data_IF_344869274844
#
_entry.id   IF_344869274844
#
_cell.length_a   1.000
_cell.length_b   1.000
_cell.length_c   1.000
_cell.angle_alpha   90.00
_cell.angle_beta   90.00
_cell.angle_gamma   90.00
#
_symmetry.space_group_name_H-M   'P 1'
#
loop_
_entity.id
_entity.type
_entity.pdbx_description
1 polymer ?
#
# COMPACT_ATOMS: atom_id res chain seq x y z
N UNK A 1 38.42 9.94 8.27
CA UNK A 1 38.59 8.73 7.53
C UNK A 1 37.95 7.38 7.48
N UNK A 2 37.75 7.18 9.10
CA UNK A 2 37.23 6.19 9.30
C UNK A 2 35.58 5.44 8.52
N UNK A 3 34.75 6.73 8.77
CA UNK A 3 33.43 6.68 8.23
C UNK A 3 33.07 5.74 6.56
N UNK A 4 33.82 6.49 5.72
CA UNK A 4 34.44 6.36 4.50
C UNK A 4 34.46 4.16 4.35
N UNK A 5 35.69 3.63 4.95
CA UNK A 5 35.95 2.21 5.16
C UNK A 5 35.01 1.59 5.92
N UNK A 6 34.35 2.17 6.87
CA UNK A 6 32.99 1.04 7.18
C UNK A 6 32.14 1.00 6.26
N UNK A 7 31.83 2.14 5.61
CA UNK A 7 30.96 2.07 4.43
C UNK A 7 31.39 1.39 3.44
N UNK A 8 32.59 1.18 2.94
CA UNK A 8 33.20 0.57 2.12
C UNK A 8 32.85 -1.02 2.80
N UNK A 9 33.08 -0.91 4.00
CA UNK A 9 33.14 -2.44 4.32
C UNK A 9 31.65 -3.63 4.62
N UNK A 10 30.61 -2.17 4.54
CA UNK A 10 29.19 -2.94 4.50
C UNK A 10 28.97 -3.37 3.47
N UNK A 11 29.42 -2.21 1.92
CA UNK A 11 28.87 -2.62 1.01
C UNK A 11 29.31 -3.88 0.12
N UNK A 12 30.77 -4.03 0.35
CA UNK A 12 31.29 -5.26 0.63
C UNK A 12 31.09 -6.52 1.36
N UNK A 13 30.44 -6.83 2.21
CA UNK A 13 29.60 -7.43 2.88
C UNK A 13 28.42 -8.14 2.13
N UNK A 14 27.35 -6.53 2.10
CA UNK A 14 26.35 -7.16 0.96
C UNK A 14 26.52 -7.74 -0.16
N UNK A 15 27.74 -7.46 -0.72
CA UNK A 15 28.07 -8.25 -2.49
C UNK A 15 28.29 -9.12 -1.83
N UNK A 16 29.15 -9.79 -0.86
CA UNK A 16 29.78 -10.99 -0.75
C UNK A 16 28.49 -12.17 -0.21
N UNK A 17 28.00 -11.65 0.13
CA UNK A 17 26.57 -11.85 0.67
C UNK A 17 25.95 -12.93 -0.59
N UNK A 18 25.53 -14.42 -0.40
CA UNK A 18 25.02 -14.99 -1.71
C UNK A 18 23.84 -14.72 -1.94
N UNK A 19 22.81 -14.23 -0.74
CA UNK A 19 21.56 -13.93 -0.46
C UNK A 19 20.69 -12.47 -0.94
N UNK A 20 21.82 -11.60 0.03
CA UNK A 20 21.39 -10.32 -0.12
C UNK A 20 21.06 -9.59 -1.45
N UNK A 21 21.92 -10.21 -2.28
CA UNK A 21 21.63 -8.71 -3.82
C UNK A 21 20.72 -9.59 -5.01
N UNK A 22 20.86 -10.58 -4.49
CA UNK A 22 19.13 -11.26 -5.24
C UNK A 22 18.00 -10.83 -4.57
N UNK A 23 18.02 -10.76 -3.43
CA UNK A 23 16.53 -10.61 -2.97
C UNK A 23 16.19 -9.03 -3.18
N UNK A 24 17.83 -8.17 -3.27
CA UNK A 24 17.59 -6.30 -3.33
C UNK A 24 16.85 -6.43 -4.61
N UNK A 25 17.08 -7.53 -5.60
CA UNK A 25 16.50 -7.34 -6.86
C UNK A 25 15.04 -7.95 -7.21
N UNK A 26 15.59 -9.14 -6.81
CA UNK A 26 13.93 -9.60 -7.49
C UNK A 26 12.49 -9.68 -6.45
N UNK A 27 13.31 -9.36 -5.16
CA UNK A 27 11.98 -8.72 -4.55
C UNK A 27 11.24 -7.42 -4.84
N UNK A 28 11.85 -6.51 -5.42
CA UNK A 28 10.82 -5.59 -5.44
C UNK A 28 10.36 -5.48 -6.95
N UNK A 29 10.64 -6.74 -7.50
CA UNK A 29 10.32 -7.09 -9.37
C UNK A 29 8.90 -7.92 -8.79
N UNK A 30 9.44 -8.85 -7.92
CA UNK A 30 7.78 -10.11 -7.12
C UNK A 30 7.19 -8.83 -6.97
N UNK A 31 7.19 -8.17 -6.19
CA UNK A 31 6.32 -7.59 -5.56
C UNK A 31 5.24 -6.35 -6.51
N UNK A 32 6.20 -5.99 -7.24
CA UNK A 32 5.03 -4.85 -8.33
C UNK A 32 4.76 -5.91 -9.40
N UNK A 33 5.35 -6.96 -9.91
CA UNK A 33 4.61 -8.01 -10.78
C UNK A 33 3.36 -8.45 -10.35
N UNK A 34 3.20 -8.92 -9.37
CA UNK A 34 2.56 -9.95 -8.60
C UNK A 34 1.35 -9.18 -8.00
N UNK A 35 1.87 -8.17 -7.15
CA UNK A 35 0.67 -7.81 -5.99
C UNK A 35 0.05 -7.16 -7.05
N UNK A 36 -0.22 -6.48 -7.86
CA UNK A 36 -1.07 -5.46 -8.32
C UNK A 36 -1.94 -6.63 -9.66
N UNK A 37 -1.20 -7.92 -9.65
CA UNK A 37 -2.60 -9.09 -10.42
C UNK A 37 -3.18 -9.67 -9.50
N UNK A 38 -2.41 -9.94 -8.44
CA UNK A 38 -3.53 -10.81 -7.26
C UNK A 38 -4.65 -10.03 -6.68
N UNK A 39 -4.06 -8.54 -6.03
CA UNK A 39 -4.47 -7.64 -5.56
C UNK A 39 -5.52 -6.45 -7.03
N UNK A 40 -6.12 -7.01 -7.64
CA UNK A 40 -6.92 -6.44 -8.64
C UNK A 40 -8.48 -6.36 -7.95
N UNK A 41 -8.60 -5.13 -7.34
CA UNK A 41 -9.67 -4.89 -6.76
C UNK A 41 -10.86 -4.38 -7.84
N UNK A 42 -10.67 -4.63 -9.00
CA UNK A 42 -11.84 -4.72 -10.10
C UNK A 42 -12.76 -5.29 -9.71
N UNK A 43 -14.00 -4.72 -8.92
CA UNK A 43 -14.72 -5.90 -8.92
C UNK A 43 -15.85 -5.84 -10.14
N UNK A 44 -15.26 -7.02 -11.32
CA UNK A 44 -15.69 -7.33 -12.13
C UNK A 44 -16.85 -8.47 -11.76
N UNK A 45 -17.79 -8.97 -12.71
CA UNK A 45 -18.67 -9.87 -12.82
C UNK A 45 -19.08 -9.76 -11.34
N UNK A 46 -20.27 -8.90 -11.09
CA UNK A 46 -21.15 -8.51 -10.04
C UNK A 46 -21.99 -9.23 -10.65
N UNK A 47 -22.80 -10.35 -10.15
CA UNK A 47 -24.19 -11.36 -10.30
C UNK A 47 -25.53 -10.50 -9.88
N UNK A 48 -26.33 -9.89 -10.77
CA UNK A 48 -27.01 -8.69 -10.45
C UNK A 48 -28.61 -9.56 -11.26
N UNK A 49 -29.22 -9.91 -9.76
CA UNK A 49 -30.96 -10.64 -10.45
C UNK A 49 -31.78 -9.20 -10.48
N UNK A 50 -32.60 -9.11 -11.48
CA UNK A 50 -33.54 -8.11 -11.47
C UNK A 50 -34.74 -8.21 -11.56
N UNK A 51 -35.79 -7.60 -11.24
CA UNK A 51 -37.41 -8.32 -10.52
C UNK A 51 -38.07 -6.53 -11.63
N UNK A 52 -38.55 -6.93 -12.25
CA UNK A 52 -39.06 -6.34 -12.81
C UNK A 52 -40.41 -5.91 -13.00
N UNK A 53 -41.37 -5.39 -12.04
CA UNK A 53 -42.95 -5.31 -11.57
C UNK A 53 -43.28 -4.18 -13.17
N UNK A 54 -42.93 -3.20 -13.36
CA UNK A 54 -43.75 -2.12 -13.94
C UNK A 54 -43.99 -2.54 -15.73
N UNK A 55 -42.68 -3.32 -16.16
CA UNK A 55 -42.75 -3.88 -17.34
C UNK A 55 -42.44 -2.65 -18.36
N UNK A 56 -42.17 -1.59 -18.09
CA UNK A 56 -42.24 -0.25 -18.68
C UNK A 56 -41.47 -0.33 -20.13
N UNK A 57 -41.21 0.28 -21.20
CA UNK A 57 -40.07 0.85 -21.94
C UNK A 57 -39.09 1.01 -21.22
N UNK A 58 -39.28 2.38 -20.11
CA UNK A 58 -38.16 2.33 -19.77
C UNK A 58 -37.15 1.15 -18.20
N UNK A 59 -37.85 0.68 -17.81
CA UNK A 59 -37.23 -0.23 -17.28
C UNK A 59 -36.53 -1.11 -17.84
N UNK A 60 -37.40 -1.33 -19.23
CA UNK A 60 -36.33 -2.71 -20.53
C UNK A 60 -34.88 -1.87 -20.77
N UNK A 61 -35.16 -0.46 -20.81
CA UNK A 61 -33.71 -0.01 -21.34
C UNK A 61 -32.99 -0.21 -20.11
N UNK A 62 -33.02 0.11 -19.11
CA UNK A 62 -32.24 0.27 -17.53
C UNK A 62 -31.94 -1.08 -17.52
N UNK A 63 -32.95 -2.09 -17.99
CA UNK A 63 -31.99 -4.06 -17.67
C UNK A 63 -30.87 -3.85 -19.03
N UNK A 64 -31.41 -3.57 -20.24
CA UNK A 64 -30.24 -3.38 -21.67
C UNK A 64 -29.52 -2.94 -20.99
N UNK A 65 -29.29 -1.38 -20.20
CA UNK A 65 -27.93 -1.24 -19.88
C UNK A 65 -27.29 -2.04 -18.94
N UNK A 66 -27.91 -2.27 -17.71
CA UNK A 66 -27.25 -2.86 -16.82
C UNK A 66 -26.45 -4.40 -17.67
N UNK A 67 -26.90 -4.77 -18.83
CA UNK A 67 -27.09 -6.59 -19.41
C UNK A 67 -25.79 -5.66 -20.16
N UNK A 68 -25.49 -4.53 -20.69
CA UNK A 68 -24.53 -4.09 -21.70
C UNK A 68 -23.24 -3.42 -20.59
N UNK A 69 -23.29 -3.65 -19.40
CA UNK A 69 -22.00 -2.69 -18.38
C UNK A 69 -21.23 -4.18 -18.06
N UNK A 70 -20.41 -3.84 -17.96
CA UNK A 70 -18.69 -5.12 -18.30
C UNK A 70 -18.30 -4.86 -16.89
N UNK A 71 -19.57 -4.45 -15.90
CA UNK A 71 -19.25 -4.44 -14.39
C UNK A 71 -20.43 -5.59 -14.18
N UNK A 72 -21.27 -5.80 -14.56
CA UNK A 72 -22.33 -6.87 -14.30
C UNK A 72 -22.56 -8.16 -15.46
N UNK A 73 -22.40 -9.05 -14.54
CA UNK A 73 -23.56 -10.14 -14.71
C UNK A 73 -24.76 -10.12 -15.00
N UNK A 74 -25.62 -10.45 -15.87
CA UNK A 74 -27.03 -10.24 -16.12
C UNK A 74 -27.46 -11.71 -15.34
N UNK A 75 -27.58 -12.21 -14.56
CA UNK A 75 -28.49 -13.56 -14.29
C UNK A 75 -29.87 -13.55 -14.62
N UNK A 76 -30.54 -12.75 -14.85
CA UNK A 76 -31.70 -12.69 -15.78
C UNK A 76 -32.88 -11.74 -14.42
N UNK A 77 -34.25 -11.89 -15.18
CA UNK A 77 -35.03 -11.41 -14.37
C UNK A 77 -36.18 -12.43 -14.03
N UNK A 78 -36.34 -11.74 -12.55
CA UNK A 78 -36.68 -12.86 -12.06
C UNK A 78 -38.40 -12.32 -11.58
N UNK A 79 -39.11 -13.12 -11.06
CA UNK A 79 -40.39 -13.07 -11.20
C UNK A 79 -41.09 -12.36 -9.64
N UNK A 80 -40.18 -12.65 -8.59
CA UNK A 80 -40.64 -11.35 -7.41
C UNK A 80 -39.19 -11.41 -6.81
N UNK A 81 -39.32 -10.43 -5.85
CA UNK A 81 -37.92 -10.44 -4.81
C UNK A 81 -37.84 -11.48 -4.01
N UNK A 82 -38.70 -12.53 -3.73
CA UNK A 82 -38.39 -13.68 -2.98
C UNK A 82 -37.49 -14.72 -3.47
N UNK A 83 -37.97 -14.81 -4.79
CA UNK A 83 -37.06 -16.01 -6.01
C UNK A 83 -35.49 -15.19 -6.08
N UNK A 84 -35.59 -13.61 -6.37
CA UNK A 84 -34.03 -13.74 -6.31
C UNK A 84 -33.28 -13.34 -4.85
N UNK A 85 -34.04 -13.07 -3.60
CA UNK A 85 -33.56 -13.74 -2.56
C UNK A 85 -32.91 -15.22 -2.53
N UNK A 86 -33.87 -15.75 -2.50
CA UNK A 86 -33.13 -17.21 -2.84
C UNK A 86 -31.84 -17.28 -3.32
N UNK A 87 -31.43 -16.76 -4.36
CA UNK A 87 -30.54 -16.87 -5.30
C UNK A 87 -28.84 -16.07 -4.69
N UNK A 88 -29.32 -14.56 -4.00
CA UNK A 88 -28.67 -14.21 -2.82
C UNK A 88 -28.26 -15.27 -1.85
N UNK A 89 -28.90 -15.76 -1.01
CA UNK A 89 -28.74 -17.05 -0.23
C UNK A 89 -27.46 -17.91 -0.36
N UNK A 90 -28.09 -18.72 -1.91
CA UNK A 90 -27.50 -19.18 -2.62
C UNK A 90 -26.26 -18.70 -2.94
N UNK A 91 -25.63 -17.77 -2.90
CA UNK A 91 -24.37 -17.19 -3.47
C UNK A 91 -24.12 -17.18 -5.34
N UNK A 92 -25.71 -17.05 -5.92
CA UNK A 92 -25.97 -17.09 -7.10
C UNK A 92 -26.10 -15.68 -7.53
N UNK A 93 -26.42 -14.59 -6.66
CA UNK A 93 -26.74 -13.41 -7.22
C UNK A 93 -25.87 -12.37 -6.09
N UNK A 94 -25.07 -11.45 -6.42
CA UNK A 94 -24.52 -10.54 -5.22
C UNK A 94 -25.26 -8.95 -5.10
N UNK A 95 -26.11 -8.62 -6.29
CA UNK A 95 -27.12 -7.78 -5.75
C UNK A 95 -28.72 -8.16 -6.64
N UNK A 96 -29.87 -7.13 -6.23
CA UNK A 96 -31.10 -7.25 -6.77
C UNK A 96 -31.05 -5.96 -6.82
N UNK A 97 -31.75 -5.36 -7.99
CA UNK A 97 -32.28 -4.36 -8.27
C UNK A 97 -33.78 -4.87 -8.29
N UNK A 98 -35.05 -4.22 -7.75
CA UNK A 98 -36.33 -4.13 -7.94
C UNK A 98 -36.71 -2.61 -8.38
N UNK A 99 -37.56 -3.03 -9.74
CA UNK A 99 -38.34 -1.48 -10.11
C UNK A 99 -40.10 -1.60 -9.85
N UNK A 100 -40.50 -0.97 -9.00
CA UNK A 100 -41.96 -1.16 -8.69
C UNK A 100 -42.33 0.74 -8.58
N UNK A 101 -43.38 0.53 -9.36
CA UNK A 101 -43.95 2.32 -9.28
C UNK A 101 -43.23 2.99 -9.57
N UNK A 102 -42.78 2.95 -10.73
CA UNK A 102 -40.89 4.15 -11.01
C UNK A 102 -40.05 4.13 -9.86
N UNK A 103 -40.05 3.35 -8.95
CA UNK A 103 -38.65 3.31 -7.48
C UNK A 103 -38.01 2.33 -7.65
N UNK A 104 -36.69 2.32 -7.56
CA UNK A 104 -36.04 1.50 -7.44
C UNK A 104 -35.27 1.16 -6.10
N UNK A 105 -35.69 -0.47 -5.93
CA UNK A 105 -35.11 -0.62 -4.30
C UNK A 105 -33.69 -1.72 -4.98
N UNK A 106 -32.72 -1.22 -4.13
CA UNK A 106 -30.92 -1.79 -4.55
C UNK A 106 -30.81 -2.75 -3.45
N UNK A 107 -30.89 -3.81 -3.19
CA UNK A 107 -30.97 -4.73 -2.32
C UNK A 107 -29.39 -5.63 -2.48
N UNK A 108 -28.50 -5.43 -1.79
CA UNK A 108 -27.35 -6.13 -1.90
C UNK A 108 -26.19 -6.97 -1.01
N UNK A 109 -25.59 -8.38 -1.20
CA UNK A 109 -25.48 -9.29 -0.42
C UNK A 109 -24.33 -8.74 0.32
N UNK A 110 -24.57 -8.94 1.62
CA UNK A 110 -23.34 -8.41 2.88
C UNK A 110 -21.96 -9.37 2.85
N UNK A 111 -22.68 -10.25 2.71
CA UNK A 111 -21.84 -11.48 2.77
C UNK A 111 -20.34 -11.19 2.08
N UNK A 112 -20.33 -10.62 0.81
CA UNK A 112 -18.83 -10.21 -0.05
C UNK A 112 -19.38 -8.42 0.01
N UNK A 113 -18.81 -8.28 0.68
CA UNK A 113 -19.39 -6.59 1.53
C UNK A 113 -18.84 -6.06 0.52
N UNK A 114 -17.67 -6.29 -0.45
CA UNK A 114 -16.80 -5.62 -0.99
C UNK A 114 -17.84 -5.66 -2.63
N UNK A 115 -18.34 -6.96 -3.12
CA UNK A 115 -19.35 -6.90 -4.53
C UNK A 115 -20.33 -6.43 -4.02
N UNK A 116 -20.96 -6.61 -2.51
CA UNK A 116 -22.43 -5.93 -2.68
C UNK A 116 -22.17 -4.17 -2.39
N UNK A 117 -21.01 -3.60 -1.88
CA UNK A 117 -21.27 -2.19 -1.77
C UNK A 117 -20.65 -1.46 -3.18
N UNK A 118 -19.99 -2.20 -4.07
CA UNK A 118 -19.78 -1.63 -5.37
C UNK A 118 -20.73 -1.65 -6.11
N UNK A 119 -21.72 -3.12 -6.25
CA UNK A 119 -22.34 -3.47 -7.09
C UNK A 119 -23.72 -2.19 -6.83
N UNK A 120 -23.90 -2.17 -5.63
CA UNK A 120 -25.09 -1.29 -5.29
C UNK A 120 -24.63 0.24 -5.44
N UNK A 121 -23.14 0.57 -5.60
CA UNK A 121 -22.85 2.05 -6.06
C UNK A 121 -23.07 2.37 -7.50
N UNK A 122 -22.52 1.23 -8.25
CA UNK A 122 -22.74 0.90 -9.35
C UNK A 122 -23.87 1.04 -10.69
N UNK A 123 -24.94 0.28 -9.71
CA UNK A 123 -26.79 0.26 -9.49
C UNK A 123 -26.94 1.57 -9.92
N UNK A 124 -26.69 2.18 -8.40
CA UNK A 124 -27.55 3.45 -8.08
C UNK A 124 -26.66 4.73 -8.91
N UNK A 125 -26.16 4.56 -9.41
CA UNK A 125 -25.12 5.71 -10.89
C UNK A 125 -26.04 4.98 -12.25
N UNK A 126 -26.16 3.83 -12.36
CA UNK A 126 -27.01 3.33 -13.72
C UNK A 126 -28.61 4.30 -13.57
N UNK A 127 -29.08 3.83 -12.35
CA UNK A 127 -30.45 4.04 -12.59
C UNK A 127 -30.28 5.58 -12.34
N UNK A 128 -29.83 6.31 -11.30
CA UNK A 128 -29.53 7.86 -11.20
C UNK A 128 -29.28 8.68 -12.81
N UNK A 129 -28.72 7.95 -13.81
CA UNK A 129 -28.40 8.45 -14.33
C UNK A 129 -29.66 7.56 -16.09
N UNK A 130 -30.23 7.02 -15.48
CA UNK A 130 -31.45 6.76 -16.67
C UNK A 130 -32.89 7.67 -16.20
N UNK A 131 -33.13 8.02 -14.71
CA UNK A 131 -34.09 8.69 -13.94
C UNK A 131 -34.00 10.32 -14.38
N UNK A 132 -33.44 10.75 -15.73
CA UNK A 132 -33.56 12.29 -16.19
C UNK A 132 -33.11 13.06 -15.28
N UNK A 133 -32.48 12.87 -13.73
CA UNK A 133 -31.53 13.73 -13.15
C UNK A 133 -30.22 13.89 -13.94
N UNK A 134 -30.08 15.06 -14.53
CA UNK A 134 -28.95 15.30 -15.46
C UNK A 134 -27.29 15.84 -13.72
N UNK A 135 -27.43 14.36 -13.20
CA UNK A 135 -25.75 14.80 -12.52
C UNK A 135 -25.10 14.04 -13.30
N UNK A 136 -24.41 15.22 -13.78
CA UNK A 136 -22.86 14.80 -14.57
C UNK A 136 -21.89 14.47 -13.20
N UNK A 137 -21.65 13.47 -13.51
CA UNK A 137 -20.17 12.80 -12.39
C UNK A 137 -19.12 12.93 -13.32
N UNK A 138 -18.04 13.99 -13.06
CA UNK A 138 -16.81 14.32 -13.58
C UNK A 138 -16.19 13.04 -12.77
N UNK A 139 -15.14 12.42 -12.86
CA UNK A 139 -14.64 11.80 -12.64
C UNK A 139 -13.02 12.41 -12.62
N UNK A 140 -12.38 13.27 -11.72
CA UNK A 140 -11.39 13.36 -11.62
C UNK A 140 -9.56 12.66 -11.52
N UNK A 141 -9.08 12.93 -12.20
CA UNK A 141 -7.42 12.39 -12.17
C UNK A 141 -7.68 10.88 -12.55
N UNK A 142 -8.14 9.69 -11.47
CA UNK A 142 -7.98 8.66 -12.75
C UNK A 142 -9.35 8.41 -13.60
N UNK A 143 -9.58 8.92 -14.35
CA UNK A 143 -10.86 8.55 -15.48
C UNK A 143 -11.20 7.09 -15.25
N UNK A 144 -10.30 6.37 -15.70
CA UNK A 144 -10.46 5.39 -16.04
C UNK A 144 -10.65 3.80 -14.90
N UNK A 145 -10.55 4.90 -13.57
CA UNK A 145 -10.77 4.11 -12.41
C UNK A 145 -10.04 3.23 -11.70
N UNK A 146 -8.89 3.13 -12.78
CA UNK A 146 -7.68 1.91 -12.81
C UNK A 146 -7.06 1.75 -11.30
N UNK A 147 -7.45 0.46 -11.23
CA UNK A 147 -6.97 -0.15 -9.16
C UNK A 147 -5.32 0.28 -9.64
N UNK A 148 -5.06 -0.31 -10.51
CA UNK A 148 -3.48 -0.44 -10.47
C UNK A 148 -2.54 1.03 -10.15
N UNK A 149 -3.26 2.11 -10.70
CA UNK A 149 -2.95 3.16 -10.37
C UNK A 149 -2.69 3.69 -9.92
N UNK A 150 -3.82 3.25 -8.41
CA UNK A 150 -3.66 3.18 -7.20
C UNK A 150 -3.21 2.50 -6.18
N UNK A 151 -2.89 1.65 -6.46
CA UNK A 151 -1.97 0.39 -6.07
C UNK A 151 -0.64 0.62 -5.80
N UNK A 152 0.01 0.88 -7.43
CA UNK A 152 1.12 0.78 -7.70
C UNK A 152 2.17 1.96 -6.62
N UNK A 153 1.90 3.00 -6.73
CA UNK A 153 2.43 4.41 -5.57
C UNK A 153 2.83 3.39 -4.33
N UNK A 154 1.35 2.84 -3.48
CA UNK A 154 1.35 2.34 -2.26
C UNK A 154 2.42 1.31 -2.31
N UNK A 155 2.31 0.40 -3.18
CA UNK A 155 3.46 -1.00 -3.11
C UNK A 155 5.27 -0.56 -2.87
N UNK A 156 5.45 1.02 -3.16
CA UNK A 156 6.85 1.89 -3.15
C UNK A 156 6.83 1.76 -1.40
N UNK A 157 6.07 2.04 -1.22
CA UNK A 157 6.33 2.20 0.84
C UNK A 157 6.55 0.51 0.82
N UNK A 158 5.91 -0.61 0.35
CA UNK A 158 6.23 -1.65 1.30
C UNK A 158 7.79 -2.14 0.95
N UNK A 159 7.76 -2.04 -0.12
CA UNK A 159 9.48 -2.37 -0.87
C UNK A 159 10.45 -1.62 -0.09
N UNK A 160 10.00 -0.41 0.03
CA UNK A 160 11.14 0.32 0.68
C UNK A 160 11.31 -0.12 2.60
N UNK A 161 10.05 0.08 2.63
CA UNK A 161 10.30 -0.67 3.89
C UNK A 161 10.70 -2.17 4.72
N UNK A 162 10.56 -3.05 3.85
CA UNK A 162 11.05 -4.36 3.87
C UNK A 162 12.88 -4.24 3.42
N UNK A 163 12.67 -3.03 2.78
CA UNK A 163 14.51 -3.26 2.26
C UNK A 163 15.40 -2.16 3.49
N UNK A 164 14.63 -1.22 3.68
CA UNK A 164 15.88 -0.75 4.75
C UNK A 164 14.98 -1.14 6.22
N UNK A 165 14.10 -1.49 6.83
CA UNK A 165 13.82 -2.32 7.75
C UNK A 165 14.41 -3.77 7.98
N UNK A 166 13.96 -4.32 7.05
CA UNK A 166 14.52 -6.08 7.59
C UNK A 166 15.82 -6.18 7.49
N UNK A 167 16.36 -5.45 6.15
CA UNK A 167 17.78 -6.00 5.81
C UNK A 167 18.74 -5.59 7.12
N UNK A 168 19.00 -3.99 7.40
CA UNK A 168 19.93 -3.84 8.32
C UNK A 168 19.44 -4.38 9.88
N UNK A 169 18.45 -4.65 9.95
CA UNK A 169 18.14 -5.44 11.28
C UNK A 169 18.96 -7.19 11.08
N UNK A 170 18.60 -7.83 10.12
CA UNK A 170 19.51 -8.67 9.75
C UNK A 170 20.93 -8.59 9.99
N UNK A 171 21.19 -7.85 9.82
CA UNK A 171 22.76 -7.79 9.39
C UNK A 171 23.25 -7.28 11.02
N UNK A 172 22.73 -6.49 11.50
CA UNK A 172 23.30 -6.12 12.62
C UNK A 172 22.78 -7.28 13.87
N UNK A 173 22.29 -7.84 13.68
CA UNK A 173 21.59 -8.68 14.65
C UNK A 173 22.88 -9.98 14.17
N UNK A 174 22.76 -10.33 12.99
CA UNK A 174 23.84 -11.47 12.68
C UNK A 174 25.14 -10.93 12.57
N UNK A 175 25.47 -9.99 12.92
CA UNK A 175 27.04 -9.57 13.24
C UNK A 175 26.88 -9.70 14.74
N UNK A 176 25.92 -9.43 15.55
CA UNK A 176 25.97 -9.56 16.88
C UNK A 176 26.00 -11.40 17.40
N UNK A 177 25.07 -12.28 16.88
CA UNK A 177 24.90 -13.42 17.16
C UNK A 177 26.13 -13.74 16.82
N UNK A 178 27.26 -13.67 15.86
CA UNK A 178 28.87 -13.73 15.36
C UNK A 178 29.68 -13.28 15.86
N UNK A 179 29.36 -12.58 17.14
CA UNK A 179 30.55 -11.69 18.02
C UNK A 179 31.19 -10.96 17.22
N UNK A 180 30.92 -10.22 15.93
CA UNK A 180 31.94 -9.28 15.20
C UNK A 180 31.72 -8.24 16.15
N UNK A 181 29.94 -7.63 16.33
CA UNK A 181 29.89 -6.16 16.98
C UNK A 181 30.63 -6.34 18.16
N UNK A 182 31.31 -6.98 18.86
CA UNK A 182 31.81 -6.80 20.39
C UNK A 182 33.06 -6.22 19.65
N UNK A 183 33.65 -6.65 18.86
CA UNK A 183 35.36 -6.49 17.96
C UNK A 183 35.23 -5.13 18.06
N UNK A 184 34.20 -4.47 17.43
CA UNK A 184 34.12 -3.40 16.61
C UNK A 184 33.46 -2.81 17.60
N UNK A 185 33.14 -2.94 18.58
CA UNK A 185 32.51 -1.97 19.89
C UNK A 185 34.20 -1.47 20.80
N UNK A 186 35.04 -2.71 20.88
CA UNK A 186 36.64 -2.39 21.54
C UNK A 186 37.56 -1.21 20.85
N UNK A 187 36.94 -0.98 19.38
CA UNK A 187 37.43 -0.09 18.52
C UNK A 187 37.21 1.76 18.89
N UNK A 188 37.89 2.38 18.85
CA UNK A 188 37.39 3.93 18.79
C UNK A 188 37.13 4.53 17.83
N UNK A 189 35.87 3.86 17.38
CA UNK A 189 34.92 4.89 16.33
C UNK A 189 33.93 5.02 17.10
N UNK A 190 33.30 6.33 16.81
CA UNK A 190 32.22 7.14 17.71
C UNK A 190 31.08 6.00 16.89
N UNK A 191 30.05 6.25 18.24
CA UNK A 191 28.48 5.53 18.35
C UNK A 191 27.36 6.18 16.62
N UNK A 192 28.18 7.58 16.11
CA UNK A 192 27.59 7.75 15.34
C UNK A 192 28.13 7.01 14.01
N UNK A 193 29.27 7.51 14.33
CA UNK A 193 30.25 6.62 12.74
C UNK A 193 29.61 5.30 12.26
N UNK A 194 29.93 4.58 13.70
CA UNK A 194 29.24 3.24 13.32
C UNK A 194 27.94 2.79 12.51
N UNK A 195 27.00 3.78 13.17
CA UNK A 195 25.51 3.79 13.11
C UNK A 195 24.78 3.92 11.61
N UNK A 196 25.95 5.08 11.05
CA UNK A 196 25.81 5.85 9.78
C UNK A 196 26.25 4.89 8.73
N UNK A 197 27.75 4.48 9.69
CA UNK A 197 28.34 3.17 8.03
C UNK A 197 27.28 2.14 8.03
N UNK A 198 26.02 1.54 8.98
CA UNK A 198 25.41 0.33 8.97
C UNK A 198 24.17 1.24 8.87
N UNK A 199 23.27 2.57 8.29
CA UNK A 199 22.31 2.80 7.58
C UNK A 199 22.44 3.27 6.00
N UNK A 200 23.42 3.92 6.03
CA UNK A 200 23.90 4.90 4.79
C UNK A 200 23.42 3.58 3.07
N UNK A 201 24.33 2.67 3.52
CA UNK A 201 23.94 1.24 2.36
C UNK A 201 22.76 1.38 2.00
N UNK A 202 22.09 1.06 3.40
CA UNK A 202 20.38 0.87 2.74
C UNK A 202 19.54 1.88 2.44
N UNK A 203 20.02 3.16 2.70
CA UNK A 203 19.58 3.98 1.97
C UNK A 203 20.11 4.12 0.37
N UNK A 204 20.97 4.11 0.31
CA UNK A 204 21.25 3.89 -1.38
C UNK A 204 20.51 2.76 -2.05
N UNK A 205 20.49 1.73 -1.17
CA UNK A 205 19.61 0.50 -1.76
C UNK A 205 18.15 1.14 -2.07
N UNK A 206 17.54 1.96 -1.06
CA UNK A 206 16.08 2.41 -1.51
C UNK A 206 16.05 3.10 -2.28
N UNK A 207 17.13 4.03 -2.76
CA UNK A 207 17.11 5.30 -3.94
C UNK A 207 17.22 4.03 -5.19
N UNK A 208 18.09 3.14 -5.28
CA UNK A 208 18.38 1.86 -6.51
C UNK A 208 16.63 0.96 -6.69
N UNK A 209 16.08 0.99 -5.33
CA UNK A 209 14.51 0.07 -5.25
C UNK A 209 13.52 1.17 -5.61
N UNK A 210 13.41 2.37 -5.20
CA UNK A 210 12.55 2.70 -5.98
C UNK A 210 12.84 3.44 -7.76
N UNK A 211 14.28 3.24 -8.40
CA UNK A 211 14.50 3.46 -9.53
C UNK A 211 13.78 2.50 -10.23
N UNK A 212 14.29 0.88 -9.86
CA UNK A 212 13.37 -0.44 -10.19
C UNK A 212 12.01 -0.46 -10.33
N UNK A 213 11.67 0.21 -9.13
CA UNK A 213 9.89 0.16 -9.04
C UNK A 213 9.60 1.50 -10.24
N UNK A 214 9.61 2.42 -10.32
CA UNK A 214 9.42 3.25 -11.67
C UNK A 214 9.76 2.98 -12.65
N UNK A 215 10.75 1.96 -12.84
CA UNK A 215 11.09 1.39 -14.17
C UNK A 215 10.25 0.70 -14.54
N UNK A 216 9.72 -0.26 -13.89
CA UNK A 216 8.66 -1.35 -13.83
C UNK A 216 6.99 -0.93 -13.53
N UNK A 217 7.32 0.11 -13.49
CA UNK A 217 5.80 0.81 -13.36
C UNK A 217 5.45 1.38 -14.67
N UNK A 218 6.71 1.98 -15.51
CA UNK A 218 6.66 2.27 -16.35
C UNK A 218 6.48 1.49 -17.48
N UNK A 219 7.51 0.09 -17.43
CA UNK A 219 7.91 -0.83 -18.57
C UNK A 219 6.58 -1.93 -18.88
N UNK A 220 6.04 -1.85 -17.25
CA UNK A 220 5.32 -3.12 -17.35
C UNK A 220 3.78 -3.06 -17.26
N UNK A 221 3.36 -1.78 -16.63
CA UNK A 221 2.24 -0.77 -17.18
C UNK A 221 1.78 0.06 -17.76
N UNK A 222 3.07 0.80 -17.86
CA UNK A 222 2.65 1.92 -18.64
C UNK A 222 2.30 3.02 -17.91
N UNK A 223 2.21 3.13 -16.63
CA UNK A 223 2.38 4.09 -15.73
C UNK A 223 3.63 5.12 -15.41
N UNK A 224 3.18 6.21 -15.55
CA UNK A 224 4.30 7.24 -14.93
C UNK A 224 3.82 8.22 -14.11
N UNK A 225 4.67 9.01 -13.30
CA UNK A 225 4.62 9.65 -12.32
C UNK A 225 3.84 10.86 -13.06
N UNK A 226 2.89 11.37 -12.79
CA UNK A 226 2.37 12.82 -13.09
C UNK A 226 3.22 13.97 -12.38
N UNK A 227 3.52 13.98 -11.18
CA UNK A 227 4.06 14.52 -10.24
C UNK A 227 5.78 14.60 -10.98
N UNK A 228 6.70 15.54 -9.83
CA UNK A 228 8.38 15.91 -9.55
C UNK A 228 8.62 14.44 -9.31
N UNK A 229 9.65 13.26 -10.14
CA UNK A 229 9.79 12.61 -10.03
C UNK A 229 11.14 12.55 -8.69
N UNK A 230 11.51 13.68 -8.71
CA UNK A 230 12.70 13.81 -7.51
C UNK A 230 11.84 14.45 -5.84
N UNK A 231 10.48 14.48 -6.18
CA UNK A 231 9.87 14.60 -4.75
C UNK A 231 9.52 12.76 -4.10
N UNK A 232 9.54 11.77 -5.00
CA UNK A 232 9.54 10.36 -5.17
C UNK A 232 10.52 9.99 -4.24
N UNK A 233 11.97 10.19 -4.45
CA UNK A 233 13.22 10.10 -3.72
C UNK A 233 13.34 10.80 -2.74
N UNK A 234 12.60 11.95 -2.40
CA UNK A 234 12.61 12.49 -0.76
C UNK A 234 11.78 11.99 0.01
N UNK A 235 10.59 11.53 -0.71
CA UNK A 235 9.96 10.40 0.03
C UNK A 235 10.35 9.04 0.98
N UNK A 236 10.73 8.75 -0.64
CA UNK A 236 11.87 7.06 -0.42
C UNK A 236 12.78 7.61 0.88
N UNK A 237 13.10 8.45 0.59
CA UNK A 237 14.59 8.74 1.60
C UNK A 237 14.15 8.69 3.31
N UNK A 238 13.00 9.86 3.61
CA UNK A 238 12.42 10.04 4.78
C UNK A 238 11.42 8.63 4.89
N UNK A 239 11.27 7.81 4.43
CA UNK A 239 10.79 6.68 4.80
C UNK A 239 11.79 5.56 5.34
N UNK A 240 12.66 5.77 4.44
CA UNK A 240 14.21 4.68 4.67
C UNK A 240 14.98 5.40 5.46
N UNK A 241 15.14 6.56 6.38
CA UNK A 241 15.39 7.16 7.29
C UNK A 241 14.31 6.46 8.33
N UNK A 242 12.93 6.42 8.88
CA UNK A 242 12.31 5.87 9.55
C UNK A 242 12.97 4.32 9.95
N UNK A 243 12.52 3.71 8.71
CA UNK A 243 12.17 2.14 9.03
C UNK A 243 13.62 1.69 9.08
N UNK A 244 14.62 1.92 8.75
CA UNK A 244 16.48 2.03 9.15
C UNK A 244 16.50 2.13 10.39
N UNK A 245 16.18 3.45 11.26
CA UNK A 245 15.96 3.81 12.32
C UNK A 245 15.01 2.75 13.02
N UNK A 246 13.80 2.23 13.24
CA UNK A 246 13.07 1.11 13.44
C UNK A 246 14.02 -0.09 13.79
N UNK A 247 14.58 -0.71 12.38
CA UNK A 247 15.00 -1.64 12.09
C UNK A 247 16.43 -1.47 13.83
N UNK A 248 17.36 -0.45 13.59
CA UNK A 248 18.34 -0.35 14.57
C UNK A 248 17.83 -0.71 16.01
N UNK A 249 16.96 -0.09 16.69
CA UNK A 249 16.13 -0.28 17.61
C UNK A 249 15.86 -1.60 17.64
N UNK A 250 14.98 -2.43 17.42
CA UNK A 250 15.02 -3.45 17.09
C UNK A 250 15.89 -4.68 17.38
N UNK A 251 17.13 -4.19 16.83
CA UNK A 251 18.54 -5.02 16.33
C UNK A 251 18.90 -4.72 17.77
N UNK A 252 18.98 -3.76 18.65
CA UNK A 252 19.66 -3.49 19.67
C UNK A 252 18.95 -4.12 20.95
N UNK A 253 17.71 -4.35 20.64
CA UNK A 253 17.00 -5.25 22.01
C UNK A 253 16.68 -6.88 21.49
N UNK A 254 17.19 -7.17 20.59
CA UNK A 254 16.94 -8.74 19.95
C UNK A 254 18.70 -9.41 19.78
N UNK A 255 18.49 -10.39 20.43
CA UNK A 255 19.57 -11.50 20.92
C UNK A 255 20.02 -12.30 19.72
N UNK A 256 18.60 -12.90 18.98
CA UNK A 256 18.58 -13.52 17.87
C UNK A 256 18.10 -13.21 16.75
N UNK A 257 18.69 -13.91 15.30
CA UNK A 257 18.14 -13.21 14.36
C UNK A 257 16.39 -13.31 14.42
N UNK A 258 16.29 -14.19 15.21
CA UNK A 258 15.18 -15.28 14.48
C UNK A 258 13.69 -14.22 15.64
N UNK A 259 14.43 -14.04 16.88
CA UNK A 259 13.57 -12.74 18.19
C UNK A 259 13.43 -11.70 16.96
N UNK A 260 14.75 -11.23 16.34
CA UNK A 260 14.59 -9.70 15.47
C UNK A 260 13.00 -9.73 14.28
N UNK A 261 13.41 -11.17 13.23
CA UNK A 261 12.26 -11.16 12.67
C UNK A 261 11.09 -11.03 13.13
N UNK A 262 10.57 -11.84 13.74
CA UNK A 262 9.27 -12.00 14.62
C UNK A 262 8.64 -10.83 15.17
N UNK A 263 9.75 -9.90 15.61
CA UNK A 263 9.24 -8.56 16.35
C UNK A 263 9.14 -7.62 15.14
N UNK A 264 9.81 -7.25 13.60
CA UNK A 264 10.33 -6.96 13.15
C UNK A 264 8.63 -7.16 12.14
N UNK A 265 8.06 -8.43 11.87
CA UNK A 265 7.09 -8.88 11.34
C UNK A 265 6.15 -8.49 12.17
N UNK A 266 5.80 -8.32 13.27
CA UNK A 266 4.45 -7.94 14.12
C UNK A 266 4.10 -6.25 13.76
N UNK A 267 5.19 -5.43 14.08
CA UNK A 267 5.33 -4.32 13.91
C UNK A 267 4.89 -3.98 12.36
N UNK A 268 5.37 -4.20 11.27
CA UNK A 268 5.12 -4.38 10.14
C UNK A 268 3.66 -4.63 9.83
N UNK A 269 3.31 -6.27 10.25
CA UNK A 269 2.20 -5.79 9.56
C UNK A 269 0.85 -5.04 10.23
N UNK A 270 1.16 -4.47 11.59
CA UNK A 270 0.60 -3.37 12.12
C UNK A 270 0.44 -2.10 11.49
N UNK A 271 1.79 -1.98 11.26
CA UNK A 271 1.56 -0.70 9.99
C UNK A 271 1.46 -1.01 8.78
N UNK A 272 1.36 -1.89 8.34
CA UNK A 272 0.79 -1.85 6.54
C UNK A 272 -1.04 -1.85 7.25
N UNK A 273 -1.46 -2.85 8.00
CA UNK A 273 -2.70 -2.65 8.16
C UNK A 273 -3.30 -1.36 8.69
N UNK A 274 -2.62 -0.82 9.62
CA UNK A 274 -2.87 0.74 9.65
C UNK A 274 -2.68 1.73 8.82
N UNK A 275 -1.87 1.64 7.48
CA UNK A 275 -1.54 2.49 6.92
C UNK A 275 -2.67 3.28 6.01
N UNK A 276 -3.67 2.93 5.42
CA UNK A 276 -4.27 3.10 4.57
C UNK A 276 -3.99 2.71 3.17
N UNK A 277 -3.21 1.69 2.91
CA UNK A 277 -3.11 0.57 2.05
C UNK A 277 -3.92 0.06 1.70
N UNK A 278 -4.63 -1.35 2.49
CA UNK A 278 -5.50 -1.96 2.18
C UNK A 278 -7.40 -1.05 2.03
N UNK A 279 -7.49 -0.46 3.13
CA UNK A 279 -8.56 -0.10 4.08
C UNK A 279 -8.41 1.71 3.68
N UNK A 280 -9.16 2.88 3.21
CA UNK A 280 -9.21 3.84 3.46
C UNK A 280 -8.95 4.49 4.68
N UNK A 281 -8.30 5.27 5.21
CA UNK A 281 -8.48 5.68 6.80
C UNK A 281 -9.56 5.83 7.33
N UNK A 282 -10.02 6.79 6.46
CA UNK A 282 -11.28 7.65 6.32
C UNK A 282 -12.52 6.27 7.15
N UNK A 283 -12.45 5.39 6.28
CA UNK A 283 -13.48 4.54 7.28
C UNK A 283 -13.06 3.37 8.33
N UNK A 284 -11.68 3.76 8.93
CA UNK A 284 -11.43 3.06 10.12
C UNK A 284 -12.44 3.38 11.73
N UNK A 285 -12.81 2.85 12.44
CA UNK A 285 -12.93 3.17 13.87
C UNK A 285 -12.29 4.20 14.19
N UNK A 286 -12.77 4.87 15.03
CA UNK A 286 -11.65 6.55 15.42
C UNK A 286 -10.37 6.00 15.90
N UNK A 287 -10.34 4.28 16.74
CA UNK A 287 -9.10 4.39 17.19
C UNK A 287 -7.93 4.06 16.89
N UNK A 288 -8.40 3.04 15.52
CA UNK A 288 -7.32 2.83 14.53
C UNK A 288 -7.04 3.92 13.49
N UNK A 289 -8.26 4.69 13.41
CA UNK A 289 -7.94 6.02 12.85
C UNK A 289 -6.74 7.21 13.46
N UNK A 290 -7.30 7.19 15.03
CA UNK A 290 -5.76 8.02 15.32
C UNK A 290 -4.50 7.58 15.34
N UNK A 291 -4.55 6.00 15.26
CA UNK A 291 -2.89 5.34 14.97
C UNK A 291 -2.33 6.02 13.73
N UNK A 292 -3.19 6.27 12.86
CA UNK A 292 -2.51 6.57 11.61
C UNK A 292 -1.53 7.95 11.43
N UNK A 293 -1.57 8.90 12.70
CA UNK A 293 -1.07 10.02 12.87
C UNK A 293 0.36 9.43 13.17
N UNK A 294 0.63 9.02 13.62
CA UNK A 294 1.97 7.88 14.24
C UNK A 294 2.60 7.09 13.12
N UNK A 295 1.40 6.46 12.11
CA UNK A 295 2.33 6.13 11.24
C UNK A 295 3.06 6.28 9.67
N UNK A 296 4.22 6.01 9.71
CA UNK A 296 4.82 7.07 8.94
C UNK A 296 4.10 6.32 7.29
N UNK A 297 4.24 5.14 7.13
CA UNK A 297 3.65 4.63 6.18
C UNK A 297 2.49 5.41 5.74
N UNK A 298 1.46 5.88 6.52
CA UNK A 298 0.33 6.72 5.86
C UNK A 298 0.99 8.39 5.46
N UNK A 299 1.41 8.52 5.96
CA UNK A 299 1.95 9.87 5.29
C UNK A 299 2.59 9.73 3.85
N UNK A 300 3.46 8.69 3.72
CA UNK A 300 3.86 8.41 2.96
C UNK A 300 3.33 7.90 1.54
N UNK A 301 2.05 6.86 1.48
CA UNK A 301 1.02 6.59 0.63
C UNK A 301 0.50 7.95 0.45
N UNK A 302 -0.03 8.57 1.06
CA UNK A 302 -1.10 10.13 1.18
C UNK A 302 0.02 11.07 0.07
N UNK A 303 0.93 11.17 0.69
CA UNK A 303 2.09 11.33 -0.38
C UNK A 303 2.36 11.53 -2.23
N UNK A 304 2.76 9.66 -2.42
CA UNK A 304 3.01 9.15 -2.97
C UNK A 304 1.57 9.27 -4.00
N UNK A 305 0.54 9.25 -3.77
CA UNK A 305 -0.41 8.84 -4.51
C UNK A 305 -1.46 10.74 -4.69
N UNK A 306 -0.68 11.57 -4.09
CA UNK A 306 -0.98 12.80 -4.47
C UNK A 306 0.28 13.12 -5.18
N UNK A 307 1.44 12.96 -5.27
CA UNK A 307 2.35 13.42 -6.38
C UNK A 307 2.36 12.82 -7.71
N UNK A 308 2.21 10.92 -7.09
CA UNK A 308 1.89 9.95 -8.35
C UNK A 308 0.80 10.13 -9.57
N UNK A 309 -0.13 10.46 -8.95
CA UNK A 309 -1.62 10.31 -9.23
C UNK A 309 -1.74 11.70 -9.71
N UNK A 310 -1.70 12.83 -8.66
CA UNK A 310 -2.50 14.32 -8.91
C UNK A 310 -1.10 15.12 -9.66
N UNK A 311 -0.20 14.89 -9.60
CA UNK A 311 0.57 15.71 -10.11
C UNK A 311 0.79 16.92 -9.10
N UNK A 312 0.94 16.41 -8.10
CA UNK A 312 1.00 17.31 -6.55
C UNK A 312 2.43 17.76 -6.65
N UNK A 313 2.75 19.11 -6.47
CA UNK A 313 3.98 19.65 -5.80
C UNK A 313 4.41 19.64 -4.59
N UNK A 314 5.32 20.21 -4.46
CA UNK A 314 5.71 19.89 -2.92
C UNK A 314 4.96 20.52 -1.92
N UNK A 315 4.28 21.98 -2.37
CA UNK A 315 3.57 22.52 -1.68
C UNK A 315 2.31 21.50 -1.03
N UNK A 316 1.72 21.39 -1.96
CA UNK A 316 0.78 20.01 -1.74
C UNK A 316 1.15 18.90 -0.47
N UNK A 317 1.92 18.64 -0.81
CA UNK A 317 2.91 16.91 0.55
C UNK A 317 3.50 17.60 1.50
N UNK A 318 3.62 18.98 1.86
CA UNK A 318 4.85 19.60 3.09
C UNK A 318 4.40 19.14 4.19
N UNK A 319 2.97 18.97 4.59
CA UNK A 319 2.41 18.33 5.31
C UNK A 319 2.80 16.69 6.24
N UNK A 320 2.75 15.95 5.33
CA UNK A 320 3.21 14.69 4.85
C UNK A 320 4.85 14.50 4.88
N UNK A 321 5.56 15.46 4.13
CA UNK A 321 7.27 15.58 3.91
C UNK A 321 7.76 15.72 5.70
N UNK A 322 6.88 16.61 6.41
CA UNK A 322 7.39 17.38 8.05
C UNK A 322 6.82 16.13 8.36
N UNK A 323 5.81 15.07 8.99
CA UNK A 323 5.19 14.70 9.30
C UNK A 323 6.54 13.59 9.57
N UNK A 324 6.70 12.94 7.83
CA UNK A 324 7.61 11.64 8.20
C UNK A 324 9.13 12.35 8.70
N UNK A 325 9.35 13.56 8.23
CA UNK A 325 10.79 14.09 8.52
C UNK A 325 11.19 13.89 10.52
N UNK A 326 9.23 13.94 11.41
CA UNK A 326 9.80 14.52 12.79
C UNK A 326 9.94 13.40 13.17
N UNK A 327 8.92 11.93 12.49
CA UNK A 327 8.67 10.85 13.07
C UNK A 327 10.10 10.26 12.38
N UNK A 328 10.80 10.24 11.45
CA UNK A 328 11.70 9.84 10.67
C UNK A 328 13.00 10.02 12.14
N UNK A 329 12.95 11.50 12.25
CA UNK A 329 14.49 12.11 13.12
C UNK A 329 14.61 11.67 14.83
N UNK A 330 12.85 11.46 15.12
CA UNK A 330 12.67 11.21 16.68
C UNK A 330 13.10 9.77 16.26
N UNK A 331 12.62 8.70 15.86
CA UNK A 331 13.55 7.66 15.85
C UNK A 331 14.55 7.28 15.42
N UNK A 332 16.15 7.90 14.67
CA UNK A 332 16.79 8.28 14.45
C UNK A 332 17.37 8.23 15.63
N UNK A 333 17.26 9.19 16.40
CA UNK A 333 17.81 9.62 17.78
C UNK A 333 17.91 8.07 18.85
N UNK A 334 16.36 8.13 18.59
CA UNK A 334 16.06 7.04 19.49
C UNK A 334 17.03 5.51 19.63
N UNK A 335 16.96 5.43 18.00
CA UNK A 335 17.82 4.53 17.68
C UNK A 335 19.55 4.92 18.17
N UNK A 336 19.97 5.72 18.40
CA UNK A 336 21.46 5.97 18.65
C UNK A 336 21.21 6.14 19.91
N UNK A 337 20.12 6.74 20.64
CA UNK A 337 20.17 6.44 22.88
C UNK A 337 20.27 4.94 22.51
N UNK A 338 19.00 4.27 22.25
CA UNK A 338 19.20 2.77 22.42
C UNK A 338 20.78 1.96 22.62
N UNK A 339 21.43 2.47 21.70
CA UNK A 339 22.66 1.81 20.90
C UNK A 339 23.65 1.83 22.60
N UNK A 340 23.82 0.24 23.19
CA UNK A 340 24.98 0.75 23.85
C UNK A 340 26.05 0.08 23.36
N UNK A 341 27.36 0.98 24.02
CA UNK A 341 28.37 0.10 23.26
C UNK A 341 29.02 -0.12 24.78
N UNK A 342 29.67 -1.57 24.36
CA UNK A 342 29.93 -1.80 26.07
C UNK A 342 31.63 -1.01 25.84
N UNK A 343 31.71 -0.26 26.93
CA UNK A 343 32.86 0.28 27.06
C UNK A 343 33.87 -0.98 27.96
#
# INVERSE_FOLDING_TARGET
>A
MTLKYLIQKEFIQIRRNSFLPKLIVVFPIMIMCVMPWVMQMEVKNIVVDVVDIDHTVESQRLIQQIAASNYFIFNGQKANYREAMKDIEKGRADVILEIRDGKYLIAANAVNGTKGSMGSAYLSQIVSGAANTRASSLTLYNKGQNYKLFMIPALFAIVVMLMTGFLPTLNIVGEKEAGTIEQMNVTPVSKWAFILSKLIPYWLIALFVITVCLLLAWLVYGITPSGSVWLIYVLAMLLALFFSSFGLIISNYSDTMQQAIFVMWFFVVMILLLSGLFTPTRSMPTLAYLTTYINPMHYFIDAMRTVFIRGGTFANVAHQVLALLGIGLFMAVWAVQSYKKNN
#
